data_IF_867095190589
#
_entry.id   IF_867095190589
#
_cell.length_a   1.000
_cell.length_b   1.000
_cell.length_c   1.000
_cell.angle_alpha   90.00
_cell.angle_beta   90.00
_cell.angle_gamma   90.00
#
_symmetry.space_group_name_H-M   'P 1'
#
loop_
_entity.id
_entity.type
_entity.pdbx_description
1 polymer ?
#
# COMPACT_ATOMS: atom_id res chain seq x y z
N UNK A 1 -32.19 -10.63 12.26
CA UNK A 1 -30.52 -10.34 13.05
C UNK A 1 -29.64 -9.35 12.54
N UNK A 2 -29.67 -8.42 12.73
CA UNK A 2 -28.68 -7.28 12.45
C UNK A 2 -27.42 -7.40 12.33
N UNK A 3 -26.33 -7.45 10.72
CA UNK A 3 -25.40 -8.06 10.52
C UNK A 3 -24.48 -7.11 11.20
N UNK A 4 -23.96 -6.84 12.06
CA UNK A 4 -22.48 -6.59 12.78
C UNK A 4 -21.09 -5.81 11.45
N UNK A 5 -21.69 -4.71 10.94
CA UNK A 5 -20.89 -4.04 9.96
C UNK A 5 -19.31 -3.51 11.19
N UNK A 6 -18.25 -4.27 11.03
CA UNK A 6 -17.15 -4.32 11.68
C UNK A 6 -16.28 -3.01 10.81
N UNK A 7 -16.40 -1.76 10.74
CA UNK A 7 -16.07 -0.59 9.76
C UNK A 7 -14.78 -0.49 9.94
N UNK A 8 -13.13 -0.97 9.32
CA UNK A 8 -12.46 -0.97 9.85
C UNK A 8 -11.31 -0.47 8.37
N UNK A 9 -10.59 0.84 8.60
CA UNK A 9 -10.36 0.98 7.50
C UNK A 9 -8.50 1.58 8.02
N UNK A 10 -7.58 1.82 7.32
CA UNK A 10 -6.06 2.59 7.69
C UNK A 10 -6.09 3.16 8.63
N UNK A 11 -4.93 2.99 9.46
CA UNK A 11 -4.92 3.45 10.61
C UNK A 11 -3.83 4.53 10.23
N UNK A 12 -3.54 5.61 11.36
CA UNK A 12 -2.79 6.82 11.85
C UNK A 12 -1.21 6.26 11.29
N UNK A 13 -1.04 6.79 10.69
CA UNK A 13 0.79 6.15 10.62
C UNK A 13 1.81 7.55 10.77
N UNK A 14 2.38 7.41 12.15
CA UNK A 14 3.39 8.36 12.62
C UNK A 14 4.26 8.89 11.42
N UNK A 15 4.90 8.16 10.68
CA UNK A 15 5.95 8.42 9.46
C UNK A 15 5.30 9.23 8.53
N UNK A 16 4.19 8.72 8.23
CA UNK A 16 3.16 10.35 7.07
C UNK A 16 2.24 11.14 8.26
N UNK A 17 2.44 12.15 8.61
CA UNK A 17 2.10 12.83 9.68
C UNK A 17 1.40 14.16 9.05
N UNK A 18 2.15 14.32 7.44
CA UNK A 18 1.86 15.04 6.39
C UNK A 18 0.51 14.70 5.50
N UNK A 19 -0.53 15.93 5.32
CA UNK A 19 -1.63 15.66 4.29
C UNK A 19 -1.04 15.11 3.38
N UNK A 20 0.14 15.13 2.78
CA UNK A 20 0.51 14.18 1.43
C UNK A 20 0.86 12.48 1.79
N UNK A 21 0.15 11.87 1.62
CA UNK A 21 -0.16 10.28 1.76
C UNK A 21 0.34 9.62 0.84
N UNK A 22 0.98 9.89 -0.52
CA UNK A 22 1.11 9.37 -1.82
C UNK A 22 1.96 7.89 -1.26
N UNK A 23 3.40 8.69 -0.11
CA UNK A 23 4.40 7.99 -0.04
C UNK A 23 3.68 6.36 0.54
N UNK A 24 2.72 7.02 1.73
CA UNK A 24 2.36 5.61 2.09
C UNK A 24 1.55 4.76 1.88
N UNK A 25 0.60 5.05 0.70
CA UNK A 25 -0.15 4.39 -0.13
C UNK A 25 0.16 3.40 -1.13
N UNK A 26 1.72 3.40 -1.45
CA UNK A 26 2.40 2.83 -2.78
C UNK A 26 3.75 2.04 -2.57
N UNK A 27 4.02 2.88 -1.55
CA UNK A 27 5.48 2.31 -1.11
C UNK A 27 5.79 1.12 -0.51
N UNK A 28 5.24 0.99 0.57
CA UNK A 28 5.27 0.13 1.67
C UNK A 28 4.71 -1.09 1.37
N UNK A 29 3.83 -1.65 0.66
CA UNK A 29 3.74 -3.38 0.70
C UNK A 29 4.17 -3.23 -0.43
N UNK A 30 5.11 -2.90 -1.47
CA UNK A 30 6.07 -3.55 -2.58
C UNK A 30 7.24 -3.32 -2.29
N UNK A 31 7.92 -2.77 -1.20
CA UNK A 31 8.85 -2.69 -0.81
C UNK A 31 9.13 -4.21 0.73
N UNK A 32 7.61 -4.16 1.26
CA UNK A 32 7.65 -5.53 2.15
C UNK A 32 7.55 -6.58 0.90
N UNK A 33 7.21 -6.74 0.28
CA UNK A 33 7.19 -7.98 -0.76
C UNK A 33 8.18 -8.16 -1.38
N UNK A 34 9.09 -7.25 -1.53
CA UNK A 34 10.21 -7.40 -2.46
C UNK A 34 11.45 -7.89 -1.33
N UNK A 35 11.52 -7.28 -0.38
CA UNK A 35 12.36 -7.44 0.79
C UNK A 35 12.14 -8.80 1.89
N UNK A 36 10.82 -9.32 1.79
CA UNK A 36 10.21 -10.75 2.79
C UNK A 36 9.58 -11.36 2.07
N UNK A 37 9.31 -11.43 0.79
CA UNK A 37 8.29 -12.84 0.01
C UNK A 37 6.66 -12.23 0.71
N UNK A 38 5.88 -12.47 -0.67
CA UNK A 38 4.44 -12.07 -0.66
C UNK A 38 3.99 -12.70 0.36
N UNK A 39 4.23 -14.07 1.37
CA UNK A 39 3.95 -14.86 2.52
C UNK A 39 3.83 -14.17 4.12
N UNK A 40 4.58 -13.11 3.46
CA UNK A 40 5.02 -12.29 5.07
C UNK A 40 3.89 -11.88 5.65
N UNK A 41 3.14 -11.99 6.80
CA UNK A 41 2.00 -11.75 7.36
C UNK A 41 2.01 -10.07 7.18
N UNK A 42 2.94 -9.55 8.02
CA UNK A 42 2.88 -8.23 7.74
C UNK A 42 2.41 -7.28 6.77
N UNK A 43 3.18 -7.96 5.81
CA UNK A 43 2.46 -7.12 4.34
C UNK A 43 1.17 -7.25 3.55
N UNK A 44 0.33 -8.38 4.02
CA UNK A 44 -1.36 -8.49 4.58
C UNK A 44 -1.40 -7.16 4.80
N UNK A 45 -1.00 -6.51 5.98
CA UNK A 45 -1.52 -5.63 6.34
C UNK A 45 -0.94 -4.22 6.07
N UNK A 46 -0.45 -4.10 5.21
CA UNK A 46 -0.18 -2.64 4.42
C UNK A 46 -0.50 -3.28 2.97
N UNK A 47 -0.96 -4.22 2.41
CA UNK A 47 -1.83 -4.56 1.49
C UNK A 47 -3.17 -3.83 1.47
N UNK A 48 -4.00 -4.53 2.81
CA UNK A 48 -5.13 -3.82 3.13
C UNK A 48 -4.99 -2.25 3.31
N UNK A 49 -3.67 -1.04 4.07
CA UNK A 49 -3.55 -0.09 3.52
C UNK A 49 -3.56 0.78 2.41
N UNK A 50 -2.57 -0.11 1.29
CA UNK A 50 -2.55 0.37 0.38
C UNK A 50 -4.06 0.44 -0.69
N UNK A 51 -5.11 -0.34 -0.30
CA UNK A 51 -6.23 -0.61 -0.82
C UNK A 51 -7.13 0.78 -0.44
N UNK A 52 -7.08 0.88 0.45
CA UNK A 52 -7.95 1.97 1.61
C UNK A 52 -7.57 3.25 1.19
N UNK A 53 -6.23 3.27 0.56
CA UNK A 53 -5.57 4.84 0.47
C UNK A 53 -5.66 4.98 -0.90
N UNK A 54 -4.67 3.97 -1.71
CA UNK A 54 -4.68 4.47 -3.04
C UNK A 54 -6.05 4.46 -4.07
N UNK A 55 -6.17 5.65 -4.61
CA UNK A 55 -7.13 5.56 -5.88
C UNK A 55 -6.38 4.43 -6.86
N UNK A 56 -7.99 3.99 -7.22
CA UNK A 56 -7.54 2.73 -8.25
C UNK A 56 -7.08 2.64 -9.37
N UNK A 57 -7.20 4.10 -9.97
CA UNK A 57 -6.64 4.75 -11.06
C UNK A 57 -4.66 5.03 -10.69
N UNK A 58 -4.60 5.25 -9.92
CA UNK A 58 -3.13 5.29 -9.08
C UNK A 58 -2.33 3.67 -9.32
N UNK A 59 -2.95 2.88 -9.29
CA UNK A 59 -2.50 1.48 -8.46
C UNK A 59 -2.30 1.20 -10.43
N UNK A 60 -3.48 1.10 -11.55
CA UNK A 60 -3.22 0.58 -12.47
C UNK A 60 -2.22 1.30 -13.00
N UNK A 61 -1.29 2.51 -13.10
CA UNK A 61 -0.58 3.34 -14.00
C UNK A 61 0.42 2.60 -13.18
N UNK A 62 0.47 2.74 -12.10
CA UNK A 62 1.99 2.64 -11.31
C UNK A 62 2.46 0.86 -11.12
N UNK A 63 1.39 0.36 -11.21
CA UNK A 63 1.43 -1.21 -11.32
C UNK A 63 1.97 -1.55 -13.08
N UNK A 64 1.79 -0.59 -14.02
CA UNK A 64 2.29 -0.72 -15.62
C UNK A 64 3.48 -0.23 -15.33
N UNK A 65 3.97 0.80 -14.61
CA UNK A 65 5.05 1.78 -14.51
C UNK A 65 6.30 0.57 -13.66
N UNK A 66 5.55 -0.40 -12.72
CA UNK A 66 6.40 -1.01 -11.99
C UNK A 66 6.95 -2.03 -12.88
N UNK A 67 6.15 -2.72 -13.76
CA UNK A 67 6.56 -3.94 -14.38
C UNK A 67 7.14 -3.46 -15.58
N UNK A 68 6.84 -2.44 -16.11
CA UNK A 68 8.05 -1.48 -17.05
C UNK A 68 9.70 -1.39 -16.95
N UNK A 69 9.95 -0.98 -15.20
CA UNK A 69 10.57 -1.33 -14.41
C UNK A 69 11.00 0.85 -14.74
N UNK A 70 9.84 1.86 -15.16
CA UNK A 70 10.05 3.03 -15.12
C UNK A 70 9.26 3.62 -13.90
N UNK A 71 8.95 2.91 -12.87
CA UNK A 71 8.41 3.40 -11.46
C UNK A 71 9.94 4.05 -10.57
N UNK A 72 9.72 5.55 -10.09
CA UNK A 72 10.62 6.99 -9.54
C UNK A 72 10.94 6.25 -8.55
N UNK A 73 10.32 5.22 -7.93
CA UNK A 73 11.03 4.97 -6.23
C UNK A 73 11.77 3.76 -6.37
N UNK A 74 12.34 3.90 -5.17
CA UNK A 74 12.69 2.68 -4.77
C UNK A 74 12.60 1.63 -4.23
N UNK A 75 11.91 0.76 -5.03
CA UNK A 75 10.74 -0.06 -4.31
C UNK A 75 11.80 -1.47 -3.49
N UNK A 76 13.21 -1.75 -4.21
CA UNK A 76 14.33 -3.14 -3.53
C UNK A 76 15.00 -2.38 -2.02
N UNK A 77 15.14 -2.99 -1.24
CA UNK A 77 15.52 -2.65 0.06
C UNK A 77 16.97 -1.97 0.11
#
# INVERSE_FOLDING_TARGET
MPQQLDLKTAVFDSRFPNQNQTRHCYVDYYRCVNTKGEDFEPCKQFFSTFHSLCPNEWLEKWDEQRENGAFPAKLDG
#
